data_IF_560457015274
#
_entry.id   IF_560457015274
#
_cell.length_a   1.000
_cell.length_b   1.000
_cell.length_c   1.000
_cell.angle_alpha   90.00
_cell.angle_beta   90.00
_cell.angle_gamma   90.00
#
_symmetry.space_group_name_H-M   'P 1'
#
loop_
_entity.id
_entity.type
_entity.pdbx_description
1 polymer ?
#
# COMPACT_ATOMS: atom_id res chain seq x y z
N UNK A 1 7.65 -23.36 7.51
CA UNK A 1 7.29 -21.82 7.52
C UNK A 1 5.49 -22.06 7.79
N UNK A 2 5.02 -21.31 8.25
CA UNK A 2 3.65 -20.77 8.43
C UNK A 2 3.06 -20.52 7.48
N UNK A 3 1.83 -20.96 7.27
CA UNK A 3 1.51 -20.51 5.80
C UNK A 3 0.44 -19.32 6.21
N UNK A 4 0.03 -19.13 7.23
CA UNK A 4 -0.39 -18.10 7.64
C UNK A 4 0.25 -16.55 8.33
N UNK A 5 1.61 -16.12 7.52
CA UNK A 5 2.69 -15.68 8.19
C UNK A 5 3.24 -14.27 7.31
N UNK A 6 3.36 -13.20 8.00
CA UNK A 6 4.43 -12.37 6.83
C UNK A 6 4.97 -12.66 6.38
N UNK A 7 6.15 -13.73 6.60
CA UNK A 7 7.03 -14.16 5.45
C UNK A 7 6.48 -14.92 4.31
N UNK A 8 5.35 -15.89 4.73
CA UNK A 8 4.53 -16.40 3.23
C UNK A 8 4.04 -15.28 2.46
N UNK A 9 3.75 -13.96 2.84
CA UNK A 9 3.57 -12.76 1.61
C UNK A 9 4.90 -12.93 0.97
N UNK A 10 5.99 -12.63 1.72
CA UNK A 10 6.87 -11.96 0.93
C UNK A 10 7.16 -13.02 0.04
N UNK A 11 7.24 -14.40 0.50
CA UNK A 11 7.55 -15.60 -0.46
C UNK A 11 6.74 -15.63 -1.84
N UNK A 12 5.38 -15.13 -1.57
CA UNK A 12 4.66 -15.28 -2.88
C UNK A 12 4.94 -14.23 -3.44
N UNK A 13 4.98 -13.01 -3.20
CA UNK A 13 5.21 -11.56 -4.20
C UNK A 13 6.62 -11.99 -4.88
N UNK A 14 7.76 -12.50 -4.16
CA UNK A 14 8.48 -13.12 -5.00
C UNK A 14 8.46 -13.97 -6.01
N UNK A 15 7.54 -15.09 -6.09
CA UNK A 15 7.20 -15.84 -6.91
C UNK A 15 6.29 -14.71 -7.76
N UNK A 16 5.48 -14.41 -7.59
CA UNK A 16 4.56 -13.38 -8.37
C UNK A 16 5.17 -11.96 -9.17
N UNK A 17 6.32 -11.88 -8.65
CA UNK A 17 7.32 -10.79 -9.34
C UNK A 17 6.92 -10.34 -11.21
N UNK A 18 6.79 -11.08 -11.74
CA UNK A 18 6.86 -11.02 -12.94
C UNK A 18 5.22 -11.08 -13.15
N UNK A 19 4.88 -11.81 -13.09
CA UNK A 19 3.15 -12.01 -13.83
C UNK A 19 2.44 -10.23 -13.27
N UNK A 20 2.93 -9.97 -11.89
CA UNK A 20 2.15 -8.66 -11.26
C UNK A 20 2.46 -7.68 -12.21
N UNK A 21 3.86 -7.44 -12.43
CA UNK A 21 4.10 -6.51 -13.55
C UNK A 21 3.41 -6.68 -14.69
N UNK A 22 3.49 -7.77 -15.44
CA UNK A 22 2.53 -7.33 -16.24
C UNK A 22 1.28 -7.52 -16.10
N UNK A 23 0.58 -7.35 -15.06
CA UNK A 23 -0.78 -7.30 -14.83
C UNK A 23 -1.16 -6.06 -14.67
N UNK A 24 0.12 -5.33 -14.04
CA UNK A 24 -0.06 -3.40 -13.36
C UNK A 24 0.19 -2.82 -15.04
N UNK A 25 1.16 -3.25 -16.06
CA UNK A 25 1.54 -2.38 -16.57
C UNK A 25 0.34 -2.71 -18.24
N UNK A 26 -0.29 -3.55 -18.04
CA UNK A 26 -1.26 -3.62 -19.33
C UNK A 26 -2.83 -3.37 -18.55
N UNK A 27 -3.30 -2.96 -17.76
CA UNK A 27 -4.16 -2.51 -17.11
C UNK A 27 -4.90 -3.39 -16.89
N UNK A 28 -4.63 -5.10 -16.37
CA UNK A 28 -5.64 -5.85 -16.19
C UNK A 28 -6.61 -6.34 -15.27
N UNK A 29 -6.12 -5.10 -14.07
CA UNK A 29 -7.18 -5.22 -12.94
C UNK A 29 -8.27 -3.87 -12.95
N UNK A 30 -9.44 -4.34 -13.31
CA UNK A 30 -10.47 -3.69 -13.69
C UNK A 30 -10.40 -2.60 -12.62
N UNK A 31 -11.07 -2.68 -11.54
CA UNK A 31 -11.47 -1.76 -10.33
C UNK A 31 -10.11 -0.75 -9.88
N UNK A 32 -8.97 -1.18 -10.39
CA UNK A 32 -7.41 -0.08 -10.66
C UNK A 32 -7.69 0.79 -11.28
N UNK A 33 -7.93 0.43 -12.74
CA UNK A 33 -8.31 1.08 -14.49
C UNK A 33 -9.30 2.11 -13.66
N UNK A 34 -10.47 1.65 -13.21
CA UNK A 34 -11.91 2.35 -13.49
C UNK A 34 -11.87 3.23 -11.76
N UNK A 35 -11.16 2.98 -10.59
CA UNK A 35 -11.27 3.70 -9.72
C UNK A 35 -10.04 4.04 -8.68
N UNK A 36 -9.55 3.07 -8.47
CA UNK A 36 -8.77 3.02 -6.94
C UNK A 36 -7.18 3.42 -7.47
N UNK A 37 -6.84 3.38 -8.84
CA UNK A 37 -5.36 4.10 -9.26
C UNK A 37 -5.67 5.74 -9.11
N UNK A 38 -6.76 6.10 -9.84
CA UNK A 38 -7.27 7.46 -9.50
C UNK A 38 -7.49 7.79 -7.92
N UNK A 39 -7.96 7.28 -7.47
CA UNK A 39 -8.65 7.66 -6.20
C UNK A 39 -7.15 7.80 -5.40
N UNK A 40 -5.93 7.08 -5.51
CA UNK A 40 -4.86 7.20 -4.75
C UNK A 40 -4.02 8.40 -4.84
N UNK A 41 -4.62 8.78 -6.10
CA UNK A 41 -3.16 9.75 -6.74
C UNK A 41 -3.99 10.89 -6.41
N UNK A 42 -5.47 11.16 -6.34
CA UNK A 42 -6.20 12.51 -6.09
C UNK A 42 -5.72 12.40 -4.32
N UNK A 43 -6.13 11.67 -3.67
CA UNK A 43 -5.96 11.63 -2.02
C UNK A 43 -4.37 12.00 -1.72
N UNK A 44 -3.23 11.66 -2.93
CA UNK A 44 -1.64 12.02 -2.49
C UNK A 44 -1.70 13.83 -3.04
N UNK A 45 -2.50 13.95 -3.99
CA UNK A 45 -2.27 15.36 -4.68
C UNK A 45 -3.07 16.54 -3.91
N UNK A 46 -4.61 16.01 -3.22
CA UNK A 46 -4.51 16.87 -2.43
C UNK A 46 -4.06 17.29 -1.31
N UNK A 47 -2.57 17.04 -0.59
CA UNK A 47 -1.88 17.43 -0.13
C UNK A 47 -0.47 18.57 -0.36
N UNK A 48 -0.72 18.17 -1.82
CA UNK A 48 0.31 19.02 -2.70
C UNK A 48 1.69 19.06 -2.26
N UNK A 49 1.85 17.63 -1.85
CA UNK A 49 3.57 16.92 -1.76
C UNK A 49 4.45 17.67 -2.75
N UNK A 50 5.89 18.15 -2.52
CA UNK A 50 7.07 18.63 -2.86
C UNK A 50 7.94 16.79 -3.12
N UNK A 51 7.17 16.16 -1.63
CA UNK A 51 8.42 14.85 -1.94
C UNK A 51 7.37 13.52 -1.03
N UNK A 52 7.13 12.29 -2.00
CA UNK A 52 6.19 11.08 -1.52
C UNK A 52 7.54 9.70 -1.33
N UNK A 53 6.56 9.20 -0.41
CA UNK A 53 6.91 8.14 -0.20
C UNK A 53 6.31 6.70 -0.61
N UNK A 54 6.38 6.33 -1.40
CA UNK A 54 5.45 4.99 -2.14
C UNK A 54 5.95 3.68 -1.23
N UNK A 55 5.32 2.93 -0.63
CA UNK A 55 5.36 2.41 0.59
C UNK A 55 4.82 0.97 0.07
N UNK A 56 5.82 -0.43 -0.46
CA UNK A 56 5.08 -1.38 -1.19
C UNK A 56 4.56 -1.43 -2.51
N UNK A 57 5.79 -0.21 -2.89
CA UNK A 57 5.72 0.47 -4.09
C UNK A 57 5.54 -0.46 -6.17
N UNK A 58 5.63 -1.54 -5.46
CA UNK A 58 5.90 -3.01 -6.79
C UNK A 58 6.88 -2.53 -8.07
N UNK A 59 6.63 -2.69 -9.04
CA UNK A 59 6.88 -2.14 -10.62
C UNK A 59 7.08 -0.46 -10.77
N UNK A 60 6.99 -0.12 -9.65
CA UNK A 60 6.84 1.75 -9.26
C UNK A 60 5.97 2.81 -9.92
N UNK A 61 4.39 2.30 -10.89
CA UNK A 61 3.68 2.78 -11.00
C UNK A 61 3.18 4.23 -10.24
N UNK A 62 2.62 3.92 -9.55
CA UNK A 62 2.48 5.07 -8.46
C UNK A 62 3.46 6.31 -8.11
N UNK A 63 4.13 5.91 -8.01
CA UNK A 63 5.57 6.35 -8.13
C UNK A 63 5.62 7.70 -9.23
N UNK A 64 5.59 6.99 -10.52
CA UNK A 64 5.55 7.36 -11.88
C UNK A 64 4.68 8.47 -12.26
N UNK A 65 3.35 8.09 -11.58
CA UNK A 65 2.18 8.78 -11.86
C UNK A 65 2.10 10.27 -10.92
N UNK A 66 3.05 9.78 -9.87
CA UNK A 66 3.21 11.08 -9.03
C UNK A 66 3.96 12.25 -9.06
N UNK A 67 4.72 11.73 -9.75
CA UNK A 67 6.04 12.63 -11.02
C UNK A 67 5.72 13.12 -12.03
N UNK A 68 4.67 12.70 -12.97
CA UNK A 68 3.97 12.99 -13.80
C UNK A 68 3.01 14.26 -13.67
N UNK A 69 2.64 14.29 -11.90
CA UNK A 69 1.53 15.04 -11.88
C UNK A 69 1.96 16.47 -11.24
N UNK A 70 3.58 16.53 -10.84
CA UNK A 70 4.55 17.32 -10.74
C UNK A 70 4.61 17.20 -9.40
N UNK A 71 5.08 16.19 -8.61
CA UNK A 71 5.87 15.94 -7.94
C UNK A 71 7.44 15.65 -7.87
N UNK A 72 7.93 17.08 -6.87
CA UNK A 72 9.59 17.00 -7.16
C UNK A 72 10.70 15.97 -6.81
N UNK A 73 9.88 15.17 -5.86
CA UNK A 73 10.65 13.68 -5.27
C UNK A 73 10.10 12.74 -5.36
N UNK A 74 10.03 11.58 -5.96
CA UNK A 74 8.84 10.31 -5.59
C UNK A 74 10.13 9.37 -5.45
N UNK A 75 9.80 8.57 -4.46
CA UNK A 75 10.66 7.54 -3.70
C UNK A 75 9.82 6.33 -3.98
N UNK A 76 10.19 5.14 -4.32
CA UNK A 76 9.42 4.03 -4.04
C UNK A 76 10.45 2.56 -3.04
N UNK A 77 9.74 2.13 -2.28
CA UNK A 77 10.02 1.03 -1.52
C UNK A 77 9.61 -0.22 -1.57
N UNK A 78 9.97 -1.25 -1.65
CA UNK A 78 9.65 -2.58 -1.41
C UNK A 78 10.73 -3.75 -1.40
N UNK A 79 10.24 -4.81 -0.75
CA UNK A 79 11.06 -6.11 -0.53
C UNK A 79 11.16 -6.46 -1.52
N UNK A 80 10.51 -6.60 -2.46
CA UNK A 80 10.92 -7.54 -3.74
C UNK A 80 11.95 -6.89 -4.42
N UNK A 81 12.92 -7.66 -4.50
CA UNK A 81 14.38 -7.10 -5.56
C UNK A 81 13.72 -6.64 -6.89
N UNK A 82 12.88 -8.07 -7.35
CA UNK A 82 12.79 -7.97 -8.95
C UNK A 82 11.75 -7.11 -9.29
N UNK A 83 10.84 -6.81 -8.14
CA UNK A 83 9.80 -5.76 -8.67
C UNK A 83 10.67 -4.23 -8.44
N UNK A 84 11.11 -4.18 -7.82
CA UNK A 84 12.40 -2.57 -7.49
C UNK A 84 13.29 -2.82 -8.61
N UNK A 85 14.01 -3.73 -9.16
CA UNK A 85 14.31 -3.36 -10.58
C UNK A 85 13.95 -3.28 -11.94
N UNK A 86 12.50 -3.64 -11.84
CA UNK A 86 11.05 -3.51 -13.12
C UNK A 86 11.46 -1.90 -13.34
N UNK A 87 10.94 -1.65 -11.53
CA UNK A 87 10.61 -0.34 -11.46
C UNK A 87 11.88 1.07 -11.93
N UNK A 88 12.95 0.58 -11.28
CA UNK A 88 14.31 0.86 -11.87
C UNK A 88 14.38 1.36 -13.29
N UNK A 89 14.04 0.18 -13.92
CA UNK A 89 14.41 0.33 -15.46
C UNK A 89 13.39 1.20 -16.23
N UNK A 90 11.58 1.22 -15.15
CA UNK A 90 11.09 1.91 -16.11
C UNK A 90 11.09 3.97 -15.89
N UNK A 91 11.97 3.81 -14.50
CA UNK A 91 12.79 5.47 -14.43
C UNK A 91 11.53 5.92 -13.56
N UNK A 92 11.47 7.73 -13.67
CA UNK A 92 10.00 8.34 -13.15
C UNK A 92 10.45 8.33 -11.26
N UNK A 93 11.43 7.97 -10.83
CA UNK A 93 11.76 7.90 -9.16
C UNK A 93 12.60 7.18 -8.91
N UNK A 94 12.86 7.40 -7.30
CA UNK A 94 14.29 6.75 -7.06
C UNK A 94 13.52 5.74 -6.06
N UNK A 95 14.28 4.33 -6.35
CA UNK A 95 13.83 3.17 -5.78
C UNK A 95 14.91 2.51 -5.16
N UNK A 96 14.19 1.78 -3.58
CA UNK A 96 15.05 1.36 -3.00
C UNK A 96 14.59 -0.08 -2.79
N UNK A 97 15.27 -1.17 -2.01
CA UNK A 97 14.31 -2.63 -1.73
C UNK A 97 14.46 -1.93 -0.12
N UNK A 98 13.70 -2.65 0.43
CA UNK A 98 13.45 -2.21 2.22
C UNK A 98 11.97 -3.26 2.31
N UNK A 99 12.16 -3.45 3.03
CA UNK A 99 11.25 -4.41 3.97
C UNK A 99 10.51 -3.59 4.95
N UNK A 100 9.22 -3.69 5.64
CA UNK A 100 8.85 -3.16 6.63
C UNK A 100 9.19 -2.84 8.09
N UNK A 101 9.76 -4.33 8.13
CA UNK A 101 10.85 -4.23 9.57
C UNK A 101 12.23 -3.14 9.19
N UNK A 102 12.79 -3.28 8.13
CA UNK A 102 13.93 -2.14 7.68
C UNK A 102 13.64 -0.74 8.41
N UNK A 103 12.23 -0.70 7.57
CA UNK A 103 11.77 0.89 7.91
C UNK A 103 11.34 0.91 9.14
N UNK A 104 10.81 0.07 10.15
CA UNK A 104 10.33 0.33 10.82
C UNK A 104 11.88 0.57 12.25
N UNK A 105 12.84 -0.12 11.54
CA UNK A 105 13.99 0.03 12.61
C UNK A 105 15.23 1.07 12.60
N UNK A 106 13.97 1.84 11.25
CA UNK A 106 14.96 3.56 10.84
C UNK A 106 16.13 2.96 9.77
N UNK A 107 16.18 2.14 9.31
CA UNK A 107 17.10 1.93 8.17
C UNK A 107 16.93 2.47 7.11
N UNK A 108 16.00 3.14 7.06
CA UNK A 108 15.64 4.10 5.91
C UNK A 108 15.54 5.74 6.10
N UNK A 109 16.80 5.96 5.71
CA UNK A 109 17.04 7.48 6.89
C UNK A 109 16.54 8.44 5.47
N UNK A 110 14.93 9.00 5.63
CA UNK A 110 14.67 9.78 4.65
C UNK A 110 13.56 10.57 5.49
N UNK A 111 12.59 11.51 5.13
CA UNK A 111 11.67 12.36 5.61
C UNK A 111 11.28 12.76 4.07
N UNK A 112 10.03 12.80 4.44
CA UNK A 112 9.11 13.12 3.35
C UNK A 112 7.60 14.29 3.65
N UNK A 113 7.05 14.78 2.87
CA UNK A 113 5.82 15.29 2.96
C UNK A 113 4.36 14.70 2.69
N UNK A 114 4.14 12.99 2.44
CA UNK A 114 3.37 12.06 2.53
C UNK A 114 4.48 10.84 1.95
N UNK A 115 4.28 9.58 2.89
CA UNK A 115 4.19 8.76 2.71
C UNK A 115 3.08 8.12 2.34
N UNK A 116 2.89 7.08 1.45
CA UNK A 116 1.77 6.30 0.95
C UNK A 116 1.79 4.90 0.78
N UNK A 117 1.08 4.20 1.16
CA UNK A 117 1.25 2.44 0.86
C UNK A 117 -0.29 1.82 0.37
N UNK A 118 -0.27 1.62 -1.11
CA UNK A 118 -1.24 1.50 -2.03
C UNK A 118 -1.68 -0.20 -1.95
N UNK A 119 -2.53 -0.48 -1.36
CA UNK A 119 -2.89 -2.14 -1.32
C UNK A 119 -1.23 -3.07 -1.41
N UNK A 120 -0.65 -2.44 -0.45
CA UNK A 120 0.83 -3.26 0.07
C UNK A 120 0.34 -3.58 1.55
N UNK A 121 -0.13 -2.98 2.71
CA UNK A 121 0.15 -3.23 3.73
C UNK A 121 -0.99 -4.72 4.34
N UNK A 122 -1.15 -5.50 3.79
CA UNK A 122 -1.47 -6.75 4.16
C UNK A 122 -1.43 -8.07 4.85
N UNK A 123 0.27 -7.95 5.61
CA UNK A 123 0.09 -8.41 7.13
C UNK A 123 -0.31 -7.82 8.02
N UNK A 124 0.23 -8.56 8.82
CA UNK A 124 0.33 -8.28 10.20
C UNK A 124 1.32 -7.73 11.46
N UNK A 125 1.97 -8.47 11.44
CA UNK A 125 3.55 -7.89 12.57
C UNK A 125 4.03 -6.67 12.05
N UNK A 126 4.36 -6.94 10.96
CA UNK A 126 5.37 -5.90 10.12
C UNK A 126 4.56 -4.31 9.52
N UNK A 127 3.38 -4.98 9.20
CA UNK A 127 2.50 -3.36 9.34
C UNK A 127 2.21 -3.25 10.33
N UNK A 128 1.74 -3.29 11.14
CA UNK A 128 1.46 -2.93 13.16
C UNK A 128 3.06 -2.21 13.12
N UNK A 129 4.08 -2.52 13.07
CA UNK A 129 5.67 -2.39 13.38
C UNK A 129 5.60 -0.92 12.52
N UNK A 130 5.75 -1.39 11.26
CA UNK A 130 5.65 0.27 9.76
C UNK A 130 4.63 1.19 10.22
N UNK A 131 3.37 1.21 10.71
CA UNK A 131 2.36 1.90 10.94
C UNK A 131 3.13 2.85 12.17
N UNK A 132 2.89 2.26 13.12
CA UNK A 132 4.30 2.55 14.22
C UNK A 132 5.02 3.55 14.32
N UNK A 133 5.67 3.36 13.77
CA UNK A 133 7.30 3.82 12.80
C UNK A 133 6.83 4.93 12.00
N UNK A 134 6.09 5.01 10.94
CA UNK A 134 5.51 6.17 9.77
C UNK A 134 5.61 7.12 10.36
N UNK A 135 5.64 7.83 11.29
CA UNK A 135 5.74 9.35 12.00
C UNK A 135 6.95 9.68 12.10
N UNK A 136 7.69 8.87 11.63
CA UNK A 136 9.45 9.51 11.71
C UNK A 136 9.72 9.68 9.96
N UNK A 137 8.67 9.06 9.09
CA UNK A 137 9.08 9.14 8.04
C UNK A 137 8.75 10.45 7.02
N UNK A 138 7.72 11.20 8.29
CA UNK A 138 7.22 12.34 7.59
C UNK A 138 7.66 13.63 8.64
N UNK A 139 7.88 14.75 7.88
CA UNK A 139 8.06 16.11 7.64
C UNK A 139 6.95 16.65 8.88
N UNK A 140 7.50 17.72 10.09
CA UNK A 140 6.75 18.10 11.11
C UNK A 140 5.37 18.44 9.67
N UNK A 141 3.88 18.01 9.98
CA UNK A 141 2.66 18.40 9.65
C UNK A 141 2.28 17.17 8.29
N UNK A 142 3.38 16.31 8.26
CA UNK A 142 3.03 15.30 7.20
C UNK A 142 2.22 14.55 7.10
N UNK A 143 1.82 13.44 5.95
CA UNK A 143 0.27 12.71 6.11
C UNK A 143 1.14 11.45 5.58
N UNK A 144 0.05 10.34 6.26
CA UNK A 144 0.53 9.04 5.87
C UNK A 144 -0.94 8.46 5.46
N UNK A 145 -1.09 8.27 4.24
CA UNK A 145 -2.17 7.53 3.35
C UNK A 145 -2.37 6.19 3.03
N UNK A 146 -2.99 5.53 3.62
CA UNK A 146 -3.39 4.09 3.26
C UNK A 146 -4.19 3.86 2.55
N UNK A 147 -4.50 3.30 1.08
CA UNK A 147 -5.20 2.51 0.42
C UNK A 147 -5.23 1.26 0.68
N UNK A 148 -6.28 0.69 1.04
CA UNK A 148 -6.37 -0.77 1.48
C UNK A 148 -7.99 -1.60 0.84
N UNK A 149 -8.09 -2.64 0.64
CA UNK A 149 -9.32 -3.26 0.53
C UNK A 149 -10.52 -2.65 1.34
N UNK A 150 -11.54 -2.25 1.15
CA UNK A 150 -12.51 -1.86 2.07
C UNK A 150 -12.89 -3.37 2.85
N UNK A 151 -12.52 -3.32 4.18
CA UNK A 151 -13.06 -3.95 5.42
C UNK A 151 -14.21 -4.62 5.02
N UNK A 152 -15.98 -3.91 5.11
CA UNK A 152 -17.04 -4.40 4.84
C UNK A 152 -17.00 -5.20 3.60
N UNK A 153 -16.55 -4.93 2.44
CA UNK A 153 -16.64 -5.69 1.18
C UNK A 153 -15.76 -7.24 1.06
N UNK A 154 -14.59 -7.00 1.91
CA UNK A 154 -13.63 -7.63 1.47
C UNK A 154 -13.75 -9.05 2.92
N UNK A 155 -14.61 -8.83 3.66
CA UNK A 155 -14.87 -9.83 4.56
C UNK A 155 -16.16 -10.73 4.12
N UNK A 156 -16.52 -10.08 3.01
CA UNK A 156 -17.53 -11.83 2.21
C UNK A 156 -18.24 -12.18 3.18
N UNK A 157 -18.51 -13.65 3.20
CA UNK A 157 -19.57 -14.46 4.09
C UNK A 157 -18.42 -14.61 4.92
N UNK A 158 -17.00 -14.09 5.64
CA UNK A 158 -16.35 -14.63 7.21
C UNK A 158 -16.91 -13.57 7.58
N UNK A 159 -17.10 -13.73 9.41
CA UNK A 159 -16.71 -13.31 10.24
C UNK A 159 -16.48 -11.55 10.25
N UNK A 160 -17.03 -10.48 10.07
CA UNK A 160 -16.45 -9.21 10.95
C UNK A 160 -15.62 -9.01 11.94
N UNK A 161 -13.97 -9.68 11.96
CA UNK A 161 -13.09 -9.82 12.94
C UNK A 161 -11.48 -9.96 12.44
N UNK A 162 -11.23 -9.41 13.07
CA UNK A 162 -9.07 -9.38 12.54
C UNK A 162 -8.90 -10.74 12.70
N UNK A 163 -7.95 -11.38 11.90
CA UNK A 163 -7.64 -12.50 11.76
C UNK A 163 -7.04 -12.77 10.28
N UNK A 164 -6.04 -14.07 10.26
CA UNK A 164 -5.48 -14.34 9.05
C UNK A 164 -6.19 -15.03 7.94
N UNK A 165 -6.08 -14.72 7.17
CA UNK A 165 -7.08 -15.22 5.60
C UNK A 165 -6.23 -15.61 4.38
N UNK A 166 -6.74 -17.02 4.05
CA UNK A 166 -6.06 -17.88 2.80
C UNK A 166 -6.10 -16.35 1.39
N UNK A 167 -4.96 -16.51 0.72
CA UNK A 167 -5.40 -15.75 -0.11
C UNK A 167 -5.82 -16.58 -1.67
N UNK A 168 -6.11 -15.88 -2.29
CA UNK A 168 -6.71 -15.96 -4.00
C UNK A 168 -6.31 -15.29 -4.97
N UNK A 169 -6.12 -16.15 -6.28
CA UNK A 169 -5.64 -15.21 -7.33
C UNK A 169 -6.83 -15.51 -8.08
N UNK A 170 -7.85 -15.76 -8.01
CA UNK A 170 -9.24 -15.54 -8.68
C UNK A 170 -9.44 -14.53 -9.33
N UNK A 171 -9.49 -14.51 -10.56
CA UNK A 171 -9.78 -13.38 -11.52
C UNK A 171 -8.28 -13.11 -12.20
N UNK A 172 -7.51 -13.61 -12.10
CA UNK A 172 -6.45 -13.59 -12.42
C UNK A 172 -5.76 -14.11 -13.24
N UNK A 173 -4.21 -14.05 -14.56
CA UNK A 173 -4.34 -15.08 -15.40
C UNK A 173 -3.73 -16.51 -14.42
N UNK A 174 -3.45 -17.46 -15.26
CA UNK A 174 -2.76 -18.78 -14.54
C UNK A 174 -1.14 -19.22 -14.40
N UNK A 175 -0.69 -17.74 -14.91
CA UNK A 175 0.56 -16.97 -14.53
C UNK A 175 0.78 -16.90 -12.98
N UNK A 176 -0.25 -16.82 -12.19
CA UNK A 176 0.14 -16.40 -10.24
C UNK A 176 -0.34 -17.87 -10.06
N UNK A 177 0.63 -18.03 -9.33
CA UNK A 177 0.75 -19.52 -8.27
C UNK A 177 0.80 -18.79 -6.99
N UNK A 178 0.59 -19.93 -5.77
CA UNK A 178 1.03 -19.59 -4.53
C UNK A 178 0.60 -18.11 -4.13
N UNK A 179 -0.63 -18.76 -3.95
CA UNK A 179 -1.44 -17.03 -3.39
C UNK A 179 -1.22 -16.48 -1.83
N UNK A 180 -0.83 -15.21 -1.93
CA UNK A 180 -0.43 -14.62 -0.65
C UNK A 180 -1.55 -14.34 0.26
N UNK A 181 -1.28 -15.71 1.69
CA UNK A 181 -2.28 -14.85 2.90
C UNK A 181 -2.35 -13.64 3.31
N UNK A 182 -3.27 -12.94 3.91
CA UNK A 182 -3.18 -12.00 4.13
C UNK A 182 -4.06 -11.61 5.25
N UNK A 183 -3.75 -10.45 6.62
CA UNK A 183 -4.23 -10.37 7.58
C UNK A 183 -5.66 -9.08 7.37
N UNK A 184 -6.95 -9.79 7.60
CA UNK A 184 -7.91 -8.71 7.96
C UNK A 184 -7.85 -7.78 8.54
N UNK A 185 -8.32 -6.31 8.58
CA UNK A 185 -8.69 -5.88 9.53
C UNK A 185 -9.80 -5.26 9.78
N UNK A 186 -10.32 -5.06 10.76
CA UNK A 186 -11.65 -4.43 10.47
C UNK A 186 -11.46 -3.06 11.10
N UNK A 187 -12.52 -2.20 10.35
CA UNK A 187 -12.64 -0.48 10.18
C UNK A 187 -11.70 0.11 11.70
N UNK A 188 -12.41 -0.83 12.37
CA UNK A 188 -12.00 0.10 14.04
C UNK A 188 -10.61 -0.19 14.26
N UNK A 189 -10.38 -1.60 13.99
CA UNK A 189 -8.64 -2.02 13.98
C UNK A 189 -7.86 -1.22 13.20
N UNK A 190 -8.23 -0.90 12.07
CA UNK A 190 -7.48 -0.13 11.10
C UNK A 190 -7.40 1.48 11.78
N UNK A 191 -8.47 2.03 12.72
CA UNK A 191 -8.80 3.53 12.88
C UNK A 191 -7.80 3.78 14.50
N UNK A 192 -7.90 2.76 14.90
CA UNK A 192 -7.12 1.86 16.61
C UNK A 192 -5.60 2.35 16.13
N UNK A 193 -5.10 1.47 15.46
CA UNK A 193 -3.71 1.16 14.69
C UNK A 193 -3.08 2.11 14.16
N UNK A 194 -3.79 3.33 13.81
CA UNK A 194 -3.48 4.66 13.50
C UNK A 194 -2.99 5.60 13.91
N UNK A 195 -4.38 5.67 15.35
CA UNK A 195 -4.80 6.43 16.01
C UNK A 195 -3.45 6.30 17.48
N UNK A 196 -3.46 5.21 17.87
CA UNK A 196 -2.43 4.94 18.67
C UNK A 196 -0.72 4.74 18.15
N UNK A 197 -0.78 5.34 16.66
CA UNK A 197 0.77 5.28 16.46
C UNK A 197 1.09 6.84 16.19
N UNK A 198 0.76 7.42 17.24
CA UNK A 198 0.70 8.91 17.16
C UNK A 198 0.55 10.07 16.05
N UNK A 199 -0.57 9.03 14.87
CA UNK A 199 -1.28 10.07 13.92
C UNK A 199 -2.52 10.64 13.73
N UNK A 200 -3.43 11.18 14.00
CA UNK A 200 -4.44 12.02 13.83
C UNK A 200 -5.17 11.58 12.45
N UNK A 201 -6.07 10.61 12.48
CA UNK A 201 -7.07 10.37 11.21
C UNK A 201 -7.40 11.82 10.85
N UNK A 202 -7.48 12.75 9.65
CA UNK A 202 -8.06 13.46 9.44
C UNK A 202 -9.50 13.42 8.35
N UNK A 203 -9.01 12.14 7.56
CA UNK A 203 -10.41 12.34 6.34
C UNK A 203 -10.24 10.19 6.19
N UNK A 204 -10.95 10.01 5.85
CA UNK A 204 -11.44 8.58 5.12
C UNK A 204 -12.51 8.73 3.76
N UNK A 205 -11.70 8.20 2.47
CA UNK A 205 -12.73 8.42 1.51
C UNK A 205 -12.83 6.77 1.16
N UNK A 206 -14.11 6.56 0.42
CA UNK A 206 -14.85 5.77 0.27
C UNK A 206 -14.82 5.58 -1.46
N UNK A 207 -14.01 5.06 -2.09
CA UNK A 207 -14.31 4.88 -3.75
C UNK A 207 -15.30 3.93 -4.31
N UNK A 208 -16.28 4.32 -4.77
CA UNK A 208 -16.87 3.75 -5.25
C UNK A 208 -16.98 3.10 -6.70
N UNK A 209 -17.04 1.80 -6.70
CA UNK A 209 -16.77 1.47 -8.12
C UNK A 209 -18.70 1.52 -8.97
N UNK A 210 -18.15 2.08 -10.21
CA UNK A 210 -19.11 2.84 -11.02
C UNK A 210 -20.58 1.65 -10.96
N UNK A 211 -19.59 0.20 -11.67
CA UNK A 211 -20.68 -0.90 -12.17
C UNK A 211 -21.33 -1.43 -11.12
N UNK A 212 -20.49 -1.79 -9.62
CA UNK A 212 -21.32 -2.22 -8.46
C UNK A 212 -21.80 -1.31 -7.41
N UNK A 213 -21.87 -0.25 -7.45
CA UNK A 213 -21.86 0.75 -6.76
C UNK A 213 -21.69 0.65 -4.98
N UNK A 214 -20.86 -0.50 -5.09
CA UNK A 214 -20.01 -0.67 -3.63
C UNK A 214 -18.87 0.18 -3.68
N UNK A 215 -18.21 0.19 -2.67
CA UNK A 215 -16.76 0.53 -2.14
C UNK A 215 -15.88 0.02 -2.94
N UNK A 216 -14.76 -0.14 -3.75
CA UNK A 216 -13.80 -0.62 -3.93
C UNK A 216 -12.62 -0.72 -3.20
N UNK A 217 -12.28 0.26 -2.75
CA UNK A 217 -11.32 0.21 -1.39
C UNK A 217 -11.80 1.19 -0.50
N UNK A 218 -10.88 1.36 0.40
CA UNK A 218 -10.40 2.82 1.39
C UNK A 218 -9.85 2.98 1.72
N UNK A 219 -9.20 4.84 2.04
CA UNK A 219 -8.26 5.54 1.72
C UNK A 219 -8.54 5.90 3.22
N UNK A 220 -7.31 5.78 4.03
CA UNK A 220 -7.04 6.79 5.15
C UNK A 220 -6.22 7.49 4.80
N UNK A 221 -6.30 9.08 5.54
CA UNK A 221 -5.39 9.79 5.42
C UNK A 221 -5.06 10.49 7.16
N UNK A 222 -3.95 10.15 7.61
CA UNK A 222 -3.56 10.77 8.65
C UNK A 222 -2.38 11.64 8.73
N UNK A 223 -2.22 12.56 9.58
CA UNK A 223 -1.35 13.59 9.72
C UNK A 223 -0.33 13.14 11.31
N UNK A 224 0.64 13.39 10.68
CA UNK A 224 1.50 13.12 12.26
C UNK A 224 1.08 14.10 13.52
N UNK A 225 0.85 13.81 14.39
CA UNK A 225 0.31 15.02 15.00
C UNK A 225 2.26 15.12 16.22
N UNK A 226 3.29 14.64 15.71
CA UNK A 226 4.60 15.15 16.40
C UNK A 226 4.89 16.02 15.64
N UNK A 227 5.95 17.02 16.39
CA UNK A 227 6.15 18.46 16.22
C UNK A 227 6.99 17.79 15.21
#
# INVERSE_FOLDING_TARGET
>A
MDPLSDEKIIDSWHTNATPWTAAVRDKRIESRKLVTDQAVIDAVMSRRPASVLDIGCGEGWLTRALAVQGVSRTIGVDVVPALVEQARKAGGGEFHVASYEAIARGELQLTVDVAVANFALIGKDAVDALIRASPSLLRSGGTLIVQTLHPVVATGEQPYEDGWRSGSWAGFSDDFSDPAPWYFRTLGTWIELIASSGLRLEEMREPIHPATHKPASVIFIASSVVP
#
